data_IF_848145502613
#
_entry.id   IF_848145502613
#
_cell.length_a   1.000
_cell.length_b   1.000
_cell.length_c   1.000
_cell.angle_alpha   90.00
_cell.angle_beta   90.00
_cell.angle_gamma   90.00
#
_symmetry.space_group_name_H-M   'P 1'
#
loop_
_entity.id
_entity.type
_entity.pdbx_description
1 polymer ?
#
# COMPACT_ATOMS: atom_id res chain seq x y z
N UNK A 1 -18.66 -23.26 -12.02
CA UNK A 1 -17.61 -21.96 -12.63
C UNK A 1 -16.69 -21.92 -11.89
N UNK A 2 -15.63 -22.70 -12.87
CA UNK A 2 -14.31 -23.14 -12.66
C UNK A 2 -13.23 -21.85 -11.84
N UNK A 3 -12.83 -21.94 -10.68
CA UNK A 3 -11.89 -21.23 -10.04
C UNK A 3 -10.01 -21.41 -10.93
N UNK A 4 -9.78 -20.53 -11.29
CA UNK A 4 -8.74 -21.25 -11.98
C UNK A 4 -7.45 -20.56 -11.51
N UNK A 5 -6.79 -20.99 -10.09
CA UNK A 5 -5.84 -20.67 -9.77
C UNK A 5 -4.81 -20.55 -10.36
N UNK A 6 -4.05 -19.30 -10.78
CA UNK A 6 -2.73 -19.11 -11.26
C UNK A 6 -1.63 -18.38 -10.74
N UNK A 7 -0.92 -19.31 -9.75
CA UNK A 7 -0.09 -19.10 -9.03
C UNK A 7 1.35 -19.10 -10.52
N UNK A 8 1.97 -17.91 -10.27
CA UNK A 8 3.23 -17.01 -10.81
C UNK A 8 4.20 -17.62 -10.15
N UNK A 9 5.11 -18.73 -9.64
CA UNK A 9 5.99 -18.66 -9.19
C UNK A 9 7.30 -18.26 -10.12
N UNK A 10 8.05 -17.12 -9.42
CA UNK A 10 9.16 -16.33 -10.36
C UNK A 10 10.83 -16.89 -9.46
N UNK A 11 10.73 -18.16 -9.67
CA UNK A 11 12.58 -18.37 -9.27
C UNK A 11 13.18 -18.39 -10.02
N UNK A 12 12.79 -18.27 -11.30
CA UNK A 12 13.96 -17.67 -12.41
C UNK A 12 13.52 -16.87 -13.02
N UNK A 13 14.54 -15.29 -13.53
CA UNK A 13 14.58 -14.15 -14.18
C UNK A 13 13.83 -14.72 -15.73
N UNK A 14 12.55 -14.25 -15.65
CA UNK A 14 11.31 -14.73 -16.72
C UNK A 14 10.89 -12.88 -16.55
N UNK A 15 10.47 -12.45 -18.09
CA UNK A 15 9.77 -11.30 -18.13
C UNK A 15 8.29 -12.28 -18.34
N UNK A 16 7.19 -11.34 -18.01
CA UNK A 16 5.77 -11.94 -18.48
C UNK A 16 5.19 -10.84 -18.98
N UNK A 17 4.30 -11.14 -19.97
CA UNK A 17 2.78 -9.93 -19.81
C UNK A 17 1.21 -10.42 -20.18
N UNK A 18 0.92 -10.13 -19.19
CA UNK A 18 -0.65 -10.55 -19.02
C UNK A 18 -1.63 -9.91 -19.23
N UNK A 19 -2.75 -9.82 -19.81
CA UNK A 19 -4.35 -9.03 -20.03
C UNK A 19 -4.78 -9.94 -18.99
N UNK A 20 -5.52 -8.80 -18.29
CA UNK A 20 -6.57 -9.52 -17.18
C UNK A 20 -7.76 -8.23 -17.72
N UNK A 21 -9.26 -9.02 -17.70
CA UNK A 21 -10.46 -8.49 -18.05
C UNK A 21 -11.21 -8.30 -16.36
N UNK A 22 -11.26 -6.70 -16.76
CA UNK A 22 -11.80 -6.54 -14.61
C UNK A 22 -13.50 -6.18 -15.15
N UNK A 23 -14.46 -6.49 -13.98
CA UNK A 23 -15.79 -6.07 -13.75
C UNK A 23 -15.48 -4.75 -12.94
N UNK A 24 -15.10 -3.67 -13.49
CA UNK A 24 -14.92 -2.32 -12.71
C UNK A 24 -15.54 -1.20 -13.77
N UNK A 25 -16.23 -0.20 -13.09
CA UNK A 25 -17.49 0.60 -13.61
C UNK A 25 -16.24 1.17 -14.75
N UNK A 26 -15.01 1.57 -13.93
CA UNK A 26 -14.06 2.50 -14.81
C UNK A 26 -12.79 2.53 -15.32
N UNK A 27 -12.17 0.86 -15.05
CA UNK A 27 -11.45 0.00 -15.74
C UNK A 27 -11.80 -1.25 -16.52
N UNK A 28 -11.65 -1.35 -17.60
CA UNK A 28 -11.86 -2.46 -18.65
C UNK A 28 -10.93 -3.60 -18.64
N UNK A 29 -9.64 -3.03 -18.64
CA UNK A 29 -8.80 -3.80 -18.89
C UNK A 29 -7.52 -3.60 -17.97
N UNK A 30 -6.83 -4.35 -17.57
CA UNK A 30 -5.81 -4.45 -16.91
C UNK A 30 -4.30 -5.36 -17.62
N UNK A 31 -3.06 -4.88 -17.77
CA UNK A 31 -2.20 -5.26 -18.45
C UNK A 31 -1.21 -5.19 -17.26
N UNK A 32 -0.42 -6.22 -17.49
CA UNK A 32 0.53 -6.32 -16.63
C UNK A 32 1.90 -7.37 -17.42
N UNK A 33 3.43 -6.34 -17.24
CA UNK A 33 4.04 -6.47 -17.75
C UNK A 33 5.03 -6.39 -16.85
N UNK A 34 5.56 -7.55 -16.38
CA UNK A 34 6.76 -7.84 -15.78
C UNK A 34 7.85 -8.05 -16.43
N UNK A 35 8.87 -6.99 -16.34
CA UNK A 35 10.36 -7.02 -16.71
C UNK A 35 11.66 -6.94 -15.80
N UNK A 36 12.53 -7.90 -15.53
CA UNK A 36 13.88 -7.25 -14.47
C UNK A 36 13.31 -6.93 -12.93
N UNK A 37 12.27 -7.72 -12.61
CA UNK A 37 11.92 -7.54 -11.69
C UNK A 37 11.79 -6.22 -11.40
N UNK A 38 10.22 -5.62 -12.05
CA UNK A 38 9.98 -4.35 -12.66
C UNK A 38 8.49 -4.77 -13.08
N UNK A 39 7.26 -4.25 -12.40
CA UNK A 39 6.24 -5.08 -12.77
C UNK A 39 5.01 -4.00 -13.09
N UNK A 40 5.33 -3.66 -14.39
CA UNK A 40 4.39 -2.33 -15.30
C UNK A 40 2.81 -3.26 -15.20
N UNK A 41 1.86 -1.76 -14.80
CA UNK A 41 0.41 -1.99 -14.77
C UNK A 41 0.07 -0.95 -15.86
N UNK A 42 -0.78 -1.48 -16.84
CA UNK A 42 -1.37 -0.62 -17.34
C UNK A 42 -2.82 -0.84 -17.54
N UNK A 43 -3.52 0.33 -17.37
CA UNK A 43 -5.01 0.21 -16.92
C UNK A 43 -5.86 0.56 -18.26
N UNK A 44 -6.66 0.05 -18.75
CA UNK A 44 -7.44 0.85 -19.84
C UNK A 44 -8.55 1.44 -19.26
N UNK A 45 -8.64 2.92 -18.83
CA UNK A 45 -10.05 3.03 -18.17
C UNK A 45 -10.72 3.96 -19.24
N UNK A 46 -12.36 4.00 -19.12
CA UNK A 46 -12.97 4.65 -19.90
C UNK A 46 -13.86 5.40 -19.20
N UNK A 47 -15.15 6.50 -19.62
CA UNK A 47 -15.52 6.91 -19.02
C UNK A 47 -15.50 8.45 -17.99
N UNK A 48 -14.26 8.74 -18.34
CA UNK A 48 -14.12 9.91 -18.11
C UNK A 48 -14.16 11.52 -18.87
N UNK A 49 -14.64 12.49 -17.71
CA UNK A 49 -14.64 13.56 -18.97
C UNK A 49 -14.01 14.82 -17.91
N UNK A 50 -13.74 15.82 -18.34
CA UNK A 50 -12.52 16.44 -18.74
C UNK A 50 -11.87 17.43 -17.77
N UNK A 51 -12.70 17.97 -16.69
CA UNK A 51 -11.70 18.67 -15.95
C UNK A 51 -12.21 18.28 -13.95
N UNK A 52 -13.11 17.80 -14.03
CA UNK A 52 -12.87 16.63 -12.74
C UNK A 52 -12.15 15.38 -12.70
N UNK A 53 -12.53 14.63 -13.49
CA UNK A 53 -11.67 13.29 -13.51
C UNK A 53 -10.29 12.77 -12.98
N UNK A 54 -9.24 13.42 -13.88
CA UNK A 54 -7.81 13.75 -13.51
C UNK A 54 -8.27 13.08 -12.10
N UNK A 55 -8.08 14.28 -10.73
CA UNK A 55 -7.91 13.68 -9.93
C UNK A 55 -8.80 12.45 -9.53
N UNK A 56 -9.99 12.53 -9.68
CA UNK A 56 -10.73 11.08 -9.66
C UNK A 56 -10.00 9.43 -9.91
N UNK A 57 -9.69 9.99 -11.39
CA UNK A 57 -8.62 8.81 -11.81
C UNK A 57 -7.54 8.69 -10.60
N UNK A 58 -6.57 9.37 -10.63
CA UNK A 58 -5.50 9.43 -9.48
C UNK A 58 -5.60 8.72 -7.80
N UNK A 59 -6.61 8.98 -7.94
CA UNK A 59 -7.43 8.93 -6.37
C UNK A 59 -6.99 7.17 -6.61
N UNK A 60 -8.66 6.59 -7.90
CA UNK A 60 -8.72 5.17 -8.00
C UNK A 60 -7.43 4.92 -7.89
N UNK A 61 -6.40 4.79 -8.76
CA UNK A 61 -5.39 3.95 -9.56
C UNK A 61 -4.57 4.41 -8.06
N UNK A 62 -4.18 5.01 -7.16
CA UNK A 62 -3.18 5.18 -5.71
C UNK A 62 -3.95 4.45 -4.95
N UNK A 63 -5.00 4.48 -4.53
CA UNK A 63 -5.71 3.19 -4.09
C UNK A 63 -5.78 1.93 -4.50
N UNK A 64 -5.86 1.05 -5.42
CA UNK A 64 -5.69 -0.17 -6.57
C UNK A 64 -3.67 -0.47 -5.97
N UNK A 65 -2.72 0.68 -6.15
CA UNK A 65 -1.65 0.61 -6.13
C UNK A 65 -1.06 0.56 -4.59
N UNK A 66 -2.12 1.02 -3.75
CA UNK A 66 -1.68 1.15 -2.34
C UNK A 66 -2.28 -0.41 -1.65
N UNK A 67 -3.14 -1.05 -2.34
CA UNK A 67 -3.43 -1.78 -1.84
C UNK A 67 -2.33 -3.36 -2.10
N UNK A 68 -2.32 -3.13 -3.93
CA UNK A 68 -1.27 -4.24 -4.32
C UNK A 68 0.61 -4.11 -3.55
N UNK A 69 0.41 -2.76 -2.82
CA UNK A 69 1.82 -2.39 -1.96
C UNK A 69 1.52 -3.23 -0.88
N UNK A 70 0.72 -3.33 -0.27
CA UNK A 70 0.20 -3.79 1.34
C UNK A 70 0.36 -5.66 0.97
N UNK A 71 -0.60 -6.15 -0.02
CA UNK A 71 -0.85 -7.46 -0.14
C UNK A 71 0.26 -8.17 -0.56
N UNK A 72 0.98 -7.05 -1.87
CA UNK A 72 2.43 -8.29 -1.80
C UNK A 72 3.78 -7.52 -1.19
N UNK A 73 3.48 -6.69 0.16
CA UNK A 73 4.51 -5.82 1.06
C UNK A 73 5.94 -5.71 -0.11
N UNK A 74 5.60 -4.93 -1.46
CA UNK A 74 6.25 -4.68 -2.05
C UNK A 74 6.31 -2.57 -2.04
N UNK A 75 7.27 -2.47 -1.88
CA UNK A 75 7.57 -0.85 -2.04
C UNK A 75 7.42 -0.18 -3.19
N UNK A 76 6.42 0.83 -4.00
CA UNK A 76 6.75 1.69 -4.73
C UNK A 76 7.72 2.85 -4.78
N UNK A 77 8.38 2.56 -5.39
CA UNK A 77 9.33 3.29 -5.95
C UNK A 77 9.06 4.80 -6.91
N UNK A 78 8.56 4.52 -8.01
CA UNK A 78 8.20 5.49 -8.92
C UNK A 78 6.72 5.26 -9.32
N UNK A 79 5.54 6.46 -8.88
CA UNK A 79 4.46 6.43 -9.80
C UNK A 79 4.40 7.66 -10.96
N UNK A 80 4.33 6.86 -11.64
CA UNK A 80 3.57 8.34 -13.20
C UNK A 80 2.84 8.07 -13.40
N UNK A 81 1.81 8.80 -13.84
CA UNK A 81 0.58 8.69 -14.65
C UNK A 81 0.62 9.44 -15.66
N UNK A 82 0.95 8.77 -16.96
CA UNK A 82 0.98 9.03 -18.10
C UNK A 82 -0.29 8.55 -19.27
N UNK A 83 -1.01 9.44 -19.91
CA UNK A 83 -1.87 9.16 -20.56
C UNK A 83 -2.29 10.22 -21.53
N UNK A 84 -2.77 10.34 -22.62
CA UNK A 84 -3.61 10.88 -23.40
C UNK A 84 -4.77 10.84 -23.78
N UNK A 85 -5.85 11.52 -24.16
CA UNK A 85 -7.25 11.47 -24.32
C UNK A 85 -7.26 11.82 -26.04
N UNK A 86 -7.51 10.56 -26.83
CA UNK A 86 -7.30 11.08 -28.39
C UNK A 86 -8.91 11.27 -28.40
N UNK A 87 -9.69 12.20 -29.41
CA UNK A 87 -10.41 12.51 -29.60
C UNK A 87 -10.96 11.26 -30.97
N UNK A 88 -12.24 10.47 -31.14
CA UNK A 88 -12.10 9.62 -32.22
C UNK A 88 -13.64 9.87 -32.49
N UNK A 89 -13.40 10.05 -33.96
CA UNK A 89 -14.91 9.99 -34.97
C UNK A 89 -15.74 9.04 -34.95
N UNK A 90 -16.55 9.48 -34.45
CA UNK A 90 -17.99 7.78 -35.05
C UNK A 90 -18.72 8.40 -35.90
N UNK A 91 -18.72 7.35 -36.71
CA UNK A 91 -19.18 7.12 -38.10
C UNK A 91 -20.69 8.22 -38.47
N UNK A 92 -21.11 8.15 -37.09
CA UNK A 92 -23.00 8.37 -37.20
C UNK A 92 -22.99 10.10 -36.87
N UNK A 93 -22.21 10.33 -36.04
CA UNK A 93 -21.88 12.11 -35.79
C UNK A 93 -21.11 12.91 -36.35
N UNK A 94 -20.68 13.46 -37.98
CA UNK A 94 -20.11 14.22 -38.95
C UNK A 94 -20.17 15.62 -37.97
N UNK A 95 -20.11 15.74 -36.65
CA UNK A 95 -20.08 17.65 -35.84
C UNK A 95 -19.73 17.12 -34.86
N UNK A 96 -19.89 16.06 -34.11
CA UNK A 96 -19.45 16.07 -32.49
C UNK A 96 -18.71 14.63 -32.45
N UNK A 97 -17.62 15.64 -31.89
CA UNK A 97 -16.33 14.70 -31.01
C UNK A 97 -17.13 13.91 -29.77
N UNK A 98 -17.46 12.46 -29.55
CA UNK A 98 -17.08 11.96 -28.76
C UNK A 98 -15.56 11.45 -28.18
N UNK A 99 -15.52 12.11 -27.41
CA UNK A 99 -14.01 11.89 -26.80
C UNK A 99 -13.97 10.47 -26.26
N UNK A 100 -13.62 9.27 -26.84
CA UNK A 100 -13.72 8.05 -26.28
C UNK A 100 -12.43 8.58 -25.57
N UNK A 101 -12.80 8.58 -24.10
CA UNK A 101 -11.21 8.45 -23.21
C UNK A 101 -10.72 6.59 -23.24
N UNK A 102 -10.15 6.56 -23.68
CA UNK A 102 -9.38 5.57 -22.94
C UNK A 102 -8.15 5.93 -22.12
N UNK A 103 -8.14 6.28 -20.97
CA UNK A 103 -6.99 6.43 -20.61
C UNK A 103 -5.57 5.26 -20.48
N UNK A 104 -4.52 5.65 -21.07
CA UNK A 104 -3.97 4.34 -20.37
C UNK A 104 -2.79 5.25 -19.17
N UNK A 105 -2.67 4.45 -18.35
CA UNK A 105 -1.69 4.49 -17.41
C UNK A 105 -1.04 3.48 -16.84
N UNK A 106 0.25 3.74 -16.99
CA UNK A 106 1.69 2.82 -17.06
C UNK A 106 2.07 3.16 -15.54
N UNK A 107 2.16 2.36 -14.41
CA UNK A 107 2.29 2.11 -13.59
C UNK A 107 3.67 1.38 -13.42
N UNK A 108 4.94 1.62 -12.52
CA UNK A 108 5.98 0.84 -12.33
C UNK A 108 5.88 0.25 -10.88
N UNK A 109 6.00 -0.55 -10.49
CA UNK A 109 6.24 -1.13 -9.20
C UNK A 109 7.68 -2.01 -9.46
N UNK A 110 8.64 -1.53 -9.10
CA UNK A 110 9.81 -2.25 -8.55
C UNK A 110 10.16 -2.62 -7.19
N UNK A 111 10.11 -4.06 -7.65
CA UNK A 111 10.49 -5.07 -6.21
C UNK A 111 11.45 -6.28 -6.34
N UNK A 112 11.67 -7.27 -5.54
CA UNK A 112 12.02 -8.57 -5.48
C UNK A 112 10.46 -9.48 -5.74
N UNK A 113 9.80 -9.69 -6.70
CA UNK A 113 8.83 -10.26 -6.94
C UNK A 113 8.69 -11.95 -6.46
N UNK A 114 9.03 -12.29 -5.63
CA UNK A 114 9.12 -14.04 -5.50
C UNK A 114 8.03 -14.90 -5.66
N UNK A 115 6.29 -14.12 -5.49
CA UNK A 115 4.99 -14.18 -5.96
C UNK A 115 4.07 -12.84 -6.42
N UNK A 116 3.77 -12.87 -7.88
CA UNK A 116 2.41 -11.95 -7.83
C UNK A 116 1.44 -13.03 -8.13
N UNK A 117 0.30 -13.25 -7.68
CA UNK A 117 -0.90 -14.09 -7.85
C UNK A 117 -1.74 -13.06 -8.74
N UNK A 118 -2.01 -13.58 -9.90
CA UNK A 118 -3.62 -13.03 -10.88
C UNK A 118 -4.97 -12.63 -10.11
N UNK A 119 -4.82 -13.84 -9.16
CA UNK A 119 -5.78 -13.76 -8.41
C UNK A 119 -6.08 -12.47 -7.94
N UNK A 120 -4.80 -11.66 -6.69
CA UNK A 120 -4.50 -11.01 -6.32
C UNK A 120 -5.27 -9.63 -6.69
N UNK A 121 -4.66 -9.79 -7.43
CA UNK A 121 -4.61 -8.43 -8.61
C UNK A 121 -6.12 -8.14 -8.60
N UNK A 122 -6.85 -9.17 -9.60
CA UNK A 122 -8.01 -9.27 -9.55
C UNK A 122 -9.00 -9.21 -8.81
N UNK A 123 -8.62 -9.20 -7.07
CA UNK A 123 -9.62 -9.06 -6.18
C UNK A 123 -9.41 -7.73 -5.54
N UNK A 124 -7.67 -7.02 -5.88
CA UNK A 124 -8.22 -6.13 -5.49
C UNK A 124 -8.66 -4.67 -6.47
N UNK A 125 -8.63 -5.01 -7.58
CA UNK A 125 -9.23 -4.13 -8.66
C UNK A 125 -10.88 -4.43 -8.55
N UNK A 126 -11.26 -5.45 -8.20
CA UNK A 126 -12.86 -5.74 -7.73
C UNK A 126 -13.36 -5.66 -6.61
N UNK A 127 -12.64 -4.98 -5.49
CA UNK A 127 -12.59 -5.25 -3.91
C UNK A 127 -13.10 -3.08 -4.38
N UNK A 128 -14.45 -3.19 -3.42
CA UNK A 128 -14.55 -2.15 -3.14
C UNK A 128 -14.44 -1.42 -1.73
N UNK A 129 -13.25 -0.65 -2.02
CA UNK A 129 -12.79 0.01 -0.76
C UNK A 129 -13.80 1.02 -0.21
N UNK A 130 -13.83 0.85 1.18
CA UNK A 130 -14.02 2.24 1.83
C UNK A 130 -13.09 3.49 2.13
N UNK A 131 -13.89 4.59 1.47
CA UNK A 131 -13.15 5.67 1.36
C UNK A 131 -12.35 5.93 2.74
N UNK A 132 -12.88 5.51 4.09
CA UNK A 132 -11.86 5.82 5.24
C UNK A 132 -10.46 5.26 5.06
N UNK A 133 -10.69 4.10 4.85
CA UNK A 133 -9.97 3.02 4.39
C UNK A 133 -8.53 3.47 3.48
N UNK A 134 -8.77 3.50 2.50
CA UNK A 134 -8.01 4.69 1.24
C UNK A 134 -6.93 5.39 1.90
N UNK A 135 -7.19 6.36 3.17
CA UNK A 135 -5.98 7.06 3.19
C UNK A 135 -5.07 6.37 3.89
N UNK A 136 -5.52 5.63 4.48
CA UNK A 136 -4.83 4.75 5.73
C UNK A 136 -3.99 3.82 4.98
N UNK A 137 -4.51 3.26 3.63
CA UNK A 137 -3.94 1.89 3.10
C UNK A 137 -2.32 3.08 1.63
N UNK A 138 -3.11 3.93 1.86
CA UNK A 138 -1.84 5.26 1.02
C UNK A 138 -1.19 5.15 1.89
N UNK A 139 -1.04 5.92 3.42
CA UNK A 139 -0.19 5.64 4.22
C UNK A 139 0.77 4.48 4.83
N UNK A 140 -0.06 3.26 4.75
CA UNK A 140 0.76 2.34 4.78
C UNK A 140 1.95 1.92 3.57
N UNK A 141 1.20 2.36 2.24
CA UNK A 141 2.08 1.75 1.16
C UNK A 141 3.45 2.89 0.85
N UNK A 142 2.65 4.39 1.55
CA UNK A 142 3.96 5.19 1.90
C UNK A 142 5.47 4.52 2.86
N UNK A 143 4.44 4.36 4.21
CA UNK A 143 5.60 3.54 4.87
C UNK A 143 6.38 2.42 4.75
N UNK A 144 5.39 1.77 3.77
CA UNK A 144 6.20 0.43 3.12
C UNK A 144 7.57 0.37 2.33
N UNK A 145 7.38 2.03 1.63
CA UNK A 145 8.12 2.31 0.36
C UNK A 145 9.49 2.99 1.33
N UNK A 146 9.62 3.62 2.05
CA UNK A 146 10.70 3.90 3.20
C UNK A 146 11.87 2.77 3.69
N UNK A 147 12.38 3.63 2.97
CA UNK A 147 14.20 3.07 3.17
C UNK A 147 14.41 2.70 4.67
N UNK A 148 14.66 4.70 4.92
CA UNK A 148 15.07 4.66 6.09
C UNK A 148 14.21 3.99 7.16
N UNK A 149 14.67 3.13 8.28
CA UNK A 149 14.21 2.99 9.28
C UNK A 149 13.88 3.42 10.43
N UNK A 150 14.49 4.57 10.74
CA UNK A 150 13.12 5.22 11.83
C UNK A 150 12.14 5.89 11.55
N UNK A 151 12.00 6.24 10.13
CA UNK A 151 11.10 7.37 9.34
C UNK A 151 10.25 6.12 9.19
N UNK A 152 10.78 5.14 8.72
CA UNK A 152 9.57 3.95 8.33
C UNK A 152 8.95 3.44 9.75
N UNK A 153 9.70 3.32 10.78
CA UNK A 153 9.04 2.86 12.11
C UNK A 153 7.88 3.77 12.34
N UNK A 154 8.35 5.12 12.48
CA UNK A 154 7.14 6.44 13.13
C UNK A 154 6.45 6.75 11.94
N UNK A 155 6.21 6.43 10.68
CA UNK A 155 5.09 6.13 9.66
C UNK A 155 4.38 5.22 10.44
N UNK A 156 4.85 3.36 10.00
CA UNK A 156 4.43 2.59 10.74
C UNK A 156 3.21 2.81 11.79
N UNK A 157 3.86 3.24 12.97
CA UNK A 157 3.21 4.17 13.97
C UNK A 157 2.34 4.80 13.66
N UNK A 158 2.64 5.81 13.46
CA UNK A 158 1.51 6.63 13.27
C UNK A 158 0.07 6.64 12.36
N UNK A 159 0.81 4.94 11.58
CA UNK A 159 -0.83 5.20 10.35
C UNK A 159 -1.19 3.44 11.76
N UNK A 160 -0.97 3.00 12.54
CA UNK A 160 -1.76 1.95 13.31
C UNK A 160 -2.41 3.25 14.33
N UNK A 161 -2.09 4.16 14.64
CA UNK A 161 -2.39 5.14 15.64
C UNK A 161 -3.88 5.45 14.70
N UNK A 162 -3.72 6.24 13.89
CA UNK A 162 -5.10 6.97 12.61
C UNK A 162 -6.07 5.80 12.91
N UNK A 163 -5.50 4.54 12.46
CA UNK A 163 -6.31 3.52 12.06
C UNK A 163 -7.39 3.06 12.99
N UNK A 164 -6.47 2.75 14.56
CA UNK A 164 -7.21 2.40 15.77
C UNK A 164 -7.32 3.85 16.95
N UNK A 165 -7.90 4.89 16.14
CA UNK A 165 -8.47 6.07 16.76
C UNK A 165 -7.42 6.90 18.02
N UNK A 166 -6.22 7.01 16.90
CA UNK A 166 -5.31 7.54 17.93
C UNK A 166 -5.11 7.45 19.03
N UNK A 167 -5.50 6.59 19.68
CA UNK A 167 -4.79 6.35 21.24
C UNK A 167 -3.98 4.92 21.52
N UNK A 168 -2.73 5.24 21.94
CA UNK A 168 -1.40 4.30 22.19
C UNK A 168 -2.29 3.33 23.08
N UNK A 169 -3.18 3.12 23.86
CA UNK A 169 -3.60 2.16 24.22
C UNK A 169 -4.40 1.22 23.50
N UNK A 170 -5.10 1.84 22.78
CA UNK A 170 -5.55 0.73 21.47
C UNK A 170 -4.83 0.15 20.59
N UNK A 171 -3.68 1.08 20.66
CA UNK A 171 -2.42 0.03 19.20
C UNK A 171 -1.71 -0.77 20.25
N UNK A 172 -1.08 -0.98 21.90
CA UNK A 172 -0.77 -1.21 22.12
C UNK A 172 -1.73 -3.09 22.50
N UNK A 173 -3.35 -2.69 22.56
CA UNK A 173 -3.94 -3.74 22.84
C UNK A 173 -3.97 -4.46 21.74
N UNK A 174 -4.14 -3.97 20.62
CA UNK A 174 -4.13 -5.06 19.36
C UNK A 174 -2.64 -5.49 18.98
N UNK A 175 -1.72 -4.90 19.47
CA UNK A 175 -0.44 -5.85 19.21
C UNK A 175 -0.34 -6.35 20.02
N UNK A 176 -0.96 -6.62 21.45
CA UNK A 176 -1.00 -7.88 22.38
C UNK A 176 -1.86 -8.77 21.84
N UNK A 177 -3.36 -8.58 21.30
CA UNK A 177 -3.87 -9.45 20.62
C UNK A 177 -3.60 -10.52 19.71
N UNK A 178 -2.62 -9.61 18.78
CA UNK A 178 -1.87 -10.05 17.14
C UNK A 178 -0.54 -10.92 18.14
N UNK A 179 0.18 -10.55 18.41
CA UNK A 179 1.35 -11.23 19.59
C UNK A 179 1.42 -11.18 21.03
N UNK A 180 0.54 -12.00 21.73
CA UNK A 180 1.03 -12.00 23.14
C UNK A 180 2.09 -12.97 23.54
N UNK A 181 2.88 -12.71 23.11
CA UNK A 181 4.35 -12.83 23.70
C UNK A 181 4.89 -11.87 23.54
N UNK A 182 4.26 -10.78 22.77
CA UNK A 182 5.28 -8.95 22.85
C UNK A 182 6.04 -8.50 24.00
N UNK A 183 7.34 -8.75 23.99
CA UNK A 183 8.16 -8.40 25.38
C UNK A 183 7.40 -6.54 25.52
N UNK A 184 7.13 -6.98 26.82
CA UNK A 184 6.78 -5.60 28.02
C UNK A 184 7.86 -4.87 28.55
N UNK A 185 8.24 -3.61 28.41
CA UNK A 185 9.22 -2.74 29.03
C UNK A 185 8.03 -1.62 30.06
N UNK A 186 8.42 -1.48 31.16
CA UNK A 186 8.63 -0.95 32.44
C UNK A 186 8.21 0.99 31.61
N UNK A 187 7.22 1.37 31.72
CA UNK A 187 7.53 2.78 31.41
C UNK A 187 8.23 3.67 32.24
N UNK A 188 9.72 4.59 31.97
CA UNK A 188 9.97 5.00 33.58
C UNK A 188 9.46 6.23 33.85
N UNK A 189 8.61 6.75 33.00
CA UNK A 189 7.39 8.08 33.71
C UNK A 189 6.59 7.67 34.42
N UNK A 190 5.98 6.57 34.43
CA UNK A 190 4.28 6.35 35.28
C UNK A 190 3.87 5.16 35.40
N UNK A 191 5.55 4.19 35.16
CA UNK A 191 5.61 2.74 35.55
C UNK A 191 4.96 1.78 35.30
N UNK A 192 3.86 1.90 33.89
CA UNK A 192 2.86 1.05 33.04
C UNK A 192 3.86 0.32 32.35
N UNK A 193 2.99 -0.67 32.26
CA UNK A 193 3.80 -1.55 30.93
C UNK A 193 3.18 -1.32 29.38
N UNK A 194 4.02 -0.82 28.73
CA UNK A 194 4.19 -0.52 26.95
C UNK A 194 4.57 -1.66 26.43
N UNK A 195 4.60 -1.90 25.33
CA UNK A 195 4.69 -2.67 24.36
C UNK A 195 6.24 -2.10 24.17
N UNK A 196 7.13 -3.41 23.72
CA UNK A 196 8.07 -3.10 23.21
C UNK A 196 8.55 -1.67 21.73
N UNK A 197 7.69 -1.63 20.71
CA UNK A 197 7.04 -0.72 20.18
C UNK A 197 6.54 0.80 20.49
N UNK A 198 5.95 0.48 21.28
CA UNK A 198 5.05 1.82 22.20
C UNK A 198 6.64 3.19 22.78
N UNK A 199 7.17 1.68 23.44
CA UNK A 199 8.21 2.13 24.11
C UNK A 199 9.63 2.76 23.51
N UNK A 200 9.82 2.17 21.93
CA UNK A 200 10.59 2.98 21.36
C UNK A 200 9.97 3.62 20.65
N UNK A 201 9.00 3.93 20.48
CA UNK A 201 8.05 5.52 20.07
C UNK A 201 8.55 6.68 20.83
N UNK A 202 8.47 6.23 22.13
CA UNK A 202 8.36 7.23 23.04
C UNK A 202 9.88 7.25 23.29
N UNK A 203 10.80 6.73 22.65
CA UNK A 203 12.15 6.70 23.03
C UNK A 203 12.78 8.06 22.04
N UNK A 204 12.09 8.01 20.94
CA UNK A 204 12.47 8.75 19.44
C UNK A 204 12.12 9.78 20.09
N UNK A 205 10.45 10.29 20.25
CA UNK A 205 9.96 10.95 20.51
C UNK A 205 9.88 12.33 21.07
N UNK A 206 10.41 11.64 22.52
CA UNK A 206 10.74 12.49 24.00
C UNK A 206 11.90 12.96 24.43
N UNK A 207 12.55 13.71 24.25
CA UNK A 207 13.61 13.92 25.30
C UNK A 207 13.30 13.65 27.01
N UNK A 208 13.49 12.45 27.29
CA UNK A 208 13.33 12.06 28.64
C UNK A 208 13.79 12.86 29.46
N UNK A 209 13.32 13.91 29.88
CA UNK A 209 14.01 15.12 31.52
C UNK A 209 14.73 14.47 32.08
N UNK A 210 14.95 13.10 32.27
CA UNK A 210 15.80 12.62 33.67
C UNK A 210 16.81 11.65 33.05
N UNK A 211 16.65 10.41 31.60
CA UNK A 211 17.63 9.69 31.35
C UNK A 211 17.73 10.36 29.87
N UNK A 212 18.76 10.64 29.00
CA UNK A 212 18.70 10.55 27.40
C UNK A 212 18.57 9.45 27.06
N UNK A 213 17.67 8.63 26.14
CA UNK A 213 17.61 7.55 25.57
C UNK A 213 19.17 7.53 24.66
N UNK A 214 19.65 6.40 25.44
CA UNK A 214 21.29 6.02 23.84
C UNK A 214 20.59 5.84 22.22
N UNK A 215 20.13 7.37 21.81
CA UNK A 215 19.71 7.46 20.52
C UNK A 215 20.33 6.52 19.07
N UNK A 216 21.60 6.10 20.06
CA UNK A 216 22.06 4.90 18.75
C UNK A 216 21.88 3.17 19.10
N UNK A 217 21.36 3.42 20.18
CA UNK A 217 20.85 2.24 20.70
C UNK A 217 19.09 1.62 20.43
N UNK A 218 18.70 2.88 20.26
CA UNK A 218 17.17 3.06 20.04
C UNK A 218 17.36 2.59 18.34
N UNK A 219 18.00 3.34 17.65
CA UNK A 219 18.07 3.02 16.71
C UNK A 219 18.38 1.27 16.27
N UNK A 220 19.39 1.08 16.74
CA UNK A 220 19.70 -0.48 16.78
C UNK A 220 18.41 -1.46 17.22
N UNK A 221 18.18 -0.76 18.26
CA UNK A 221 16.25 -1.57 18.82
C UNK A 221 15.55 -1.36 17.91
N UNK A 222 15.30 -0.26 17.04
CA UNK A 222 13.84 -0.41 15.75
C UNK A 222 14.47 -0.93 14.83
N UNK A 223 15.95 -0.79 14.27
CA UNK A 223 16.58 -1.82 13.05
C UNK A 223 15.83 -3.83 13.58
N UNK A 224 16.44 -3.68 14.84
CA UNK A 224 15.83 -5.13 15.32
C UNK A 224 14.31 -5.83 15.02
N UNK A 225 13.59 -4.96 15.61
CA UNK A 225 12.21 -5.12 15.66
C UNK A 225 11.21 -4.67 14.13
N UNK A 226 12.21 -3.85 13.34
CA UNK A 226 11.15 -3.28 12.44
C UNK A 226 10.70 -4.26 11.49
N UNK A 227 11.08 -5.06 10.63
CA UNK A 227 10.36 -6.32 10.16
C UNK A 227 9.65 -6.97 10.45
N UNK A 228 9.48 -6.84 11.95
CA UNK A 228 8.36 -7.91 12.99
C UNK A 228 7.25 -6.78 13.06
N UNK A 229 7.80 -5.79 13.51
CA UNK A 229 6.52 -4.05 13.60
C UNK A 229 5.56 -4.33 12.26
N UNK A 230 6.41 -3.89 10.68
CA UNK A 230 5.79 -4.32 9.37
C UNK A 230 4.77 -5.31 9.37
N UNK A 231 4.94 -6.17 9.92
CA UNK A 231 3.92 -7.87 9.75
C UNK A 231 2.89 -7.16 10.37
N UNK A 232 3.34 -6.94 11.79
CA UNK A 232 2.03 -6.80 13.21
C UNK A 232 1.23 -5.72 12.11
N UNK A 233 2.10 -4.62 11.47
CA UNK A 233 1.17 -3.09 11.29
C UNK A 233 0.29 -3.35 10.38
N UNK A 234 1.04 -4.39 8.82
CA UNK A 234 0.57 -4.69 7.96
C UNK A 234 -1.21 -5.49 7.71
N UNK A 235 -0.97 -6.65 8.96
CA UNK A 235 -1.91 -7.96 9.09
C UNK A 235 -3.02 -6.99 9.83
N UNK A 236 -2.77 -5.96 10.76
CA UNK A 236 -4.01 -5.46 11.94
C UNK A 236 -4.52 -4.53 10.59
N UNK A 237 -4.05 -3.81 10.21
CA UNK A 237 -4.72 -2.74 8.27
C UNK A 237 -5.59 -3.61 8.05
N UNK A 238 -4.67 -4.53 7.34
CA UNK A 238 -5.73 -5.89 6.26
C UNK A 238 -6.98 -6.15 7.22
N UNK A 239 -6.91 -6.50 8.32
CA UNK A 239 -8.10 -7.29 9.09
C UNK A 239 -9.11 -5.85 9.62
N UNK A 240 -8.96 -4.83 9.67
CA UNK A 240 -10.03 -3.59 9.11
C UNK A 240 -10.47 -3.77 7.53
N UNK A 241 -9.97 -4.17 6.68
CA UNK A 241 -10.62 -4.26 5.47
C UNK A 241 -11.60 -4.89 5.08
#
# INVERSE_FOLDING_TARGET
MGQINYSCFTNESLSFQKAIVIEHTEIKKVHLNCTNGILNIHLDVENIYAEDDHSHINKLVQNHIAQLTIIHNIPTKEFKICGSSLPYKTEENAGLFKVHKSFQINMNLEGQFNRIDCNDINNVFNTDIKPENIVINTQLAVALSEEEPITKFILLYNVLQQCLGNEQRLVEHHIKQFNPKIKLIKSPFNGRMETIYSSLRNELNHKRNKIEPNLELTKKKVITHLNQFTKITTQIILDQN
#
